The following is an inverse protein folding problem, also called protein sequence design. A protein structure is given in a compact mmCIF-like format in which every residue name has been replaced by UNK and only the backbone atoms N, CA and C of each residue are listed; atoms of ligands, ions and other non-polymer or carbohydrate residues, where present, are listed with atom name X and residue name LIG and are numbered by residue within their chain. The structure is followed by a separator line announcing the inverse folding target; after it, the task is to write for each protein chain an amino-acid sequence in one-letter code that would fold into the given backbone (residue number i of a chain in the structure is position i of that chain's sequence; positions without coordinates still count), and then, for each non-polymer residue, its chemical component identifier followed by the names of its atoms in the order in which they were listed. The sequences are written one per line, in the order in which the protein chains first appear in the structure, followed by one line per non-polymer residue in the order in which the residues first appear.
data_IF_285314622683
#
_entry.id   IF_285314622683
#
_cell.length_a   1.000
_cell.length_b   1.000
_cell.length_c   1.000
_cell.angle_alpha   90.00
_cell.angle_beta   90.00
_cell.angle_gamma   90.00
#
_symmetry.space_group_name_H-M   'P 1'
#
loop_
_entity.id
_entity.type
_entity.pdbx_description
1 polymer ?
#
# COMPACT_ATOMS: atom_id res chain seq x y z
N UNK A 1 -3.48 -2.75 11.92
CA UNK A 1 -2.15 -3.54 12.03
C UNK A 1 -1.88 -4.22 10.16
N UNK A 2 -2.71 -5.19 9.68
CA UNK A 2 -2.51 -4.87 8.61
C UNK A 2 -2.28 -4.29 7.15
N UNK A 3 -3.48 -3.47 7.17
CA UNK A 3 -3.46 -2.79 6.22
C UNK A 3 -1.81 -1.89 6.57
N UNK A 4 -1.81 -1.52 7.57
CA UNK A 4 -0.61 -0.41 7.68
C UNK A 4 1.15 -0.99 7.37
N UNK A 5 1.26 -2.66 7.36
CA UNK A 5 2.75 -3.36 7.27
C UNK A 5 2.25 -3.32 5.56
N UNK A 6 0.85 -4.15 5.21
CA UNK A 6 0.72 -3.81 3.88
C UNK A 6 1.21 -2.37 2.79
N UNK A 7 0.94 -1.33 3.68
CA UNK A 7 1.15 -0.25 2.88
C UNK A 7 2.10 -0.06 2.93
N UNK A 8 2.76 -0.21 4.09
CA UNK A 8 4.52 -0.07 4.15
C UNK A 8 5.20 -0.65 2.92
N UNK A 9 5.05 -2.01 2.87
CA UNK A 9 5.19 -3.17 1.38
C UNK A 9 5.15 -2.38 0.39
N UNK A 10 3.62 -1.83 -0.11
CA UNK A 10 3.13 -1.04 -1.26
C UNK A 10 4.38 -0.15 -1.34
N UNK A 11 4.29 1.05 -0.54
CA UNK A 11 5.00 2.28 -0.38
C UNK A 11 6.73 2.23 -0.85
N UNK A 12 7.30 0.91 -0.46
CA UNK A 12 8.20 0.67 -0.73
C UNK A 12 8.73 0.69 -2.35
N UNK A 13 7.71 -0.78 -2.83
CA UNK A 13 7.65 -0.85 -4.09
C UNK A 13 7.62 -0.28 -5.14
N UNK A 14 6.61 0.80 -4.50
CA UNK A 14 6.24 2.18 -5.47
C UNK A 14 7.66 2.99 -5.77
N UNK A 15 8.08 3.33 -4.51
CA UNK A 15 9.43 4.38 -4.75
C UNK A 15 10.51 3.80 -5.15
N UNK A 16 10.77 3.01 -4.98
CA UNK A 16 12.11 1.56 -5.20
C UNK A 16 12.14 0.25 -5.92
N UNK A 17 10.91 -0.25 -5.95
CA UNK A 17 10.80 -1.31 -7.35
C UNK A 17 10.52 -0.94 -8.59
N UNK A 18 10.82 -2.15 -9.45
CA UNK A 18 10.96 -1.57 -10.91
C UNK A 18 9.66 -1.29 -11.45
N UNK A 19 9.96 -1.07 -12.47
CA UNK A 19 9.40 -0.20 -13.37
C UNK A 19 7.72 -1.09 -13.39
N UNK A 20 7.59 -2.05 -13.88
CA UNK A 20 6.27 -2.93 -13.37
C UNK A 20 5.39 -2.89 -12.50
N UNK A 21 6.64 -3.40 -11.48
CA UNK A 21 5.66 -3.50 -10.10
C UNK A 21 5.44 -1.84 -9.37
N UNK A 22 6.06 -0.61 -10.21
CA UNK A 22 5.26 0.62 -9.47
C UNK A 22 4.74 0.82 -10.18
N UNK A 23 4.35 0.56 -11.05
CA UNK A 23 2.89 0.85 -12.27
C UNK A 23 1.94 -0.20 -11.46
N UNK A 24 2.00 -1.25 -11.12
CA UNK A 24 0.83 -2.18 -10.60
C UNK A 24 0.83 -1.30 -9.00
N UNK A 25 1.90 -0.38 -7.94
CA UNK A 25 1.59 -0.22 -7.38
C UNK A 25 0.61 0.72 -6.80
N UNK A 26 1.40 2.02 -8.15
CA UNK A 26 0.35 3.25 -8.10
C UNK A 26 -0.86 2.90 -8.49
N UNK A 27 -1.46 1.76 -9.61
CA UNK A 27 -2.95 1.56 -9.61
C UNK A 27 -3.40 1.29 -8.38
N UNK A 28 -2.81 0.05 -7.64
CA UNK A 28 -3.37 -0.46 -6.41
C UNK A 28 -4.19 0.57 -5.67
N UNK A 29 -3.28 1.51 -5.42
CA UNK A 29 -3.29 2.77 -4.40
C UNK A 29 -4.26 3.82 -4.99
N UNK A 30 -4.31 4.34 -6.79
CA UNK A 30 -5.35 4.90 -6.96
C UNK A 30 -6.40 4.31 -6.90
N UNK A 31 -7.06 3.22 -7.16
CA UNK A 31 -8.05 2.33 -7.20
C UNK A 31 -8.82 2.44 -6.07
N UNK A 32 -7.81 1.76 -4.81
CA UNK A 32 -9.01 1.53 -3.06
C UNK A 32 -8.70 3.22 -2.79
N UNK A 33 -7.85 4.16 -3.34
CA UNK A 33 -8.24 5.29 -2.63
C UNK A 33 -9.37 6.17 -3.26
N UNK A 34 -9.72 5.54 -4.21
CA UNK A 34 -10.86 6.86 -4.63
C UNK A 34 -12.34 5.90 -4.44
N UNK A 35 -12.02 3.84 -4.26
CA UNK A 35 -13.38 3.69 -3.57
C UNK A 35 -14.10 3.63 -1.95
N UNK A 36 -15.07 4.00 -1.98
CA UNK A 36 -15.77 4.29 -0.88
C UNK A 36 -15.73 2.90 -0.35
N UNK A 37 -15.27 3.02 1.10
CA UNK A 37 -14.90 1.23 1.96
C UNK A 37 -16.26 0.64 1.73
N UNK A 38 -17.46 0.97 1.09
CA UNK A 38 -18.77 0.43 1.50
C UNK A 38 -18.77 -0.60 0.28
N UNK A 39 -18.25 0.23 -1.02
CA UNK A 39 -18.00 -0.94 -1.73
C UNK A 39 -17.15 -1.99 -2.11
N UNK A 40 -16.39 -1.85 -1.23
CA UNK A 40 -15.05 -2.89 -1.26
C UNK A 40 -15.65 -3.96 -0.20
N UNK A 41 -16.59 -3.59 0.95
CA UNK A 41 -17.27 -4.68 1.64
C UNK A 41 -18.18 -5.03 0.88
N UNK A 42 -19.02 -4.42 -0.13
CA UNK A 42 -19.99 -5.44 -0.64
C UNK A 42 -19.46 -6.16 -1.95
N UNK A 43 -18.24 -5.81 -2.47
CA UNK A 43 -17.66 -6.62 -3.11
C UNK A 43 -17.34 -7.93 -2.51
N UNK A 44 -16.31 -7.58 -1.34
CA UNK A 44 -15.77 -9.23 -0.50
C UNK A 44 -17.08 -9.73 -0.30
N UNK A 45 -17.76 -9.11 0.41
CA UNK A 45 -18.83 -10.19 0.95
C UNK A 45 -20.46 -10.74 -0.02
N UNK A 46 -20.21 -9.86 -1.24
CA UNK A 46 -21.99 -10.02 -1.69
C UNK A 46 -21.40 -11.01 -3.38
N UNK A 47 -19.77 -9.79 -3.58
CA UNK A 47 -19.42 -10.36 -4.76
C UNK A 47 -18.45 -11.60 -5.05
N UNK A 48 -17.80 -11.79 -4.32
CA UNK A 48 -16.91 -12.93 -4.10
C UNK A 48 -17.14 -14.00 -3.93
N UNK A 49 -18.87 -14.76 -3.67
CA UNK A 49 -19.22 -16.18 -3.50
C UNK A 49 -19.45 -16.41 -5.01
N UNK A 50 -19.64 -15.24 -5.63
CA UNK A 50 -20.16 -15.97 -7.25
C UNK A 50 -18.92 -16.78 -8.12
N UNK A 51 -17.62 -16.23 -7.26
CA UNK A 51 -16.59 -17.20 -7.42
C UNK A 51 -16.07 -18.02 -6.54
N UNK A 52 -17.04 -18.59 -5.99
CA UNK A 52 -17.00 -19.60 -4.76
C UNK A 52 -16.11 -19.57 -3.99
N UNK A 53 -16.06 -18.30 -3.71
CA UNK A 53 -15.10 -17.76 -2.40
C UNK A 53 -15.83 -17.20 -0.86
N UNK A 54 -16.48 -17.75 -0.16
CA UNK A 54 -17.17 -17.10 0.33
C UNK A 54 -16.33 -17.33 2.21
N UNK A 55 -16.11 -15.91 2.17
CA UNK A 55 -15.59 -15.81 3.90
C UNK A 55 -16.70 -15.02 4.99
N UNK A 56 -16.34 -15.64 6.38
CA UNK A 56 -17.23 -15.11 7.02
C UNK A 56 -17.13 -13.67 7.19
N UNK A 57 -18.63 -12.45 7.83
CA UNK A 57 -18.27 -11.53 7.81
C UNK A 57 -17.76 -10.84 8.55
N UNK A 58 -17.07 -11.50 9.66
CA UNK A 58 -15.60 -11.16 10.31
C UNK A 58 -14.71 -10.86 9.51
N UNK A 59 -14.08 -11.79 8.56
CA UNK A 59 -13.15 -11.83 7.65
C UNK A 59 -13.04 -11.18 6.64
N UNK A 60 -14.54 -10.85 5.91
CA UNK A 60 -15.29 -9.74 4.65
C UNK A 60 -14.85 -8.67 5.52
N UNK A 61 -14.71 -8.09 6.60
CA UNK A 61 -14.84 -6.22 7.50
C UNK A 61 -13.89 -6.31 7.10
N UNK A 62 -12.92 -7.31 7.75
CA UNK A 62 -11.27 -7.29 7.80
C UNK A 62 -10.58 -7.11 6.70
N UNK A 63 -10.95 -8.16 5.65
CA UNK A 63 -9.98 -7.77 4.32
C UNK A 63 -10.55 -6.28 3.51
N UNK A 64 -11.71 -6.24 3.74
CA UNK A 64 -12.18 -4.96 2.92
C UNK A 64 -11.41 -3.66 3.63
N UNK A 65 -11.06 -3.50 5.31
CA UNK A 65 -10.99 -2.40 5.47
C UNK A 65 -9.47 -2.65 5.37
N UNK A 66 -8.75 -3.81 5.78
CA UNK A 66 -7.01 -4.05 5.44
C UNK A 66 -6.79 -3.51 3.77
N UNK A 67 -7.50 -3.35 3.02
CA UNK A 67 -7.26 -3.12 1.65
C UNK A 67 -7.21 -2.11 1.52
N UNK A 68 -8.78 -1.07 1.59
CA UNK A 68 -8.42 0.43 1.72
C UNK A 68 -7.41 1.04 2.80
N UNK A 69 -7.16 0.11 4.20
CA UNK A 69 -5.87 0.97 5.02
C UNK A 69 -4.86 0.70 4.42
N UNK A 70 -4.21 -0.23 4.05
CA UNK A 70 -3.16 -0.31 2.66
C UNK A 70 -2.72 1.06 1.93
N UNK A 71 -4.07 0.94 1.30
CA UNK A 71 -3.78 1.96 -0.10
C UNK A 71 -3.47 3.42 0.73
N UNK A 72 -4.36 3.34 1.66
CA UNK A 72 -3.53 5.10 2.22
C UNK A 72 -2.74 5.25 3.37
N UNK A 73 -2.48 3.98 3.84
CA UNK A 73 -0.88 3.90 4.53
C UNK A 73 0.13 4.36 3.30
N UNK A 74 -0.11 3.65 2.47
CA UNK A 74 1.06 3.44 1.55
C UNK A 74 1.54 4.76 1.28
N UNK A 75 0.50 5.46 0.98
CA UNK A 75 0.50 6.91 0.31
C UNK A 75 1.59 7.90 1.36
N UNK A 76 0.66 7.75 2.76
CA UNK A 76 1.40 8.40 3.98
C UNK A 76 2.65 8.29 3.99
N UNK A 77 3.18 6.57 4.12
CA UNK A 77 4.94 6.27 4.48
C UNK A 77 5.22 7.17 3.12
N UNK A 78 4.52 7.11 1.95
CA UNK A 78 5.31 7.27 0.78
C UNK A 78 5.85 9.03 0.18
N UNK A 79 4.59 9.91 0.67
CA UNK A 79 4.83 11.29 1.29
C UNK A 79 5.77 11.41 2.45
N UNK A 80 6.29 10.78 3.45
CA UNK A 80 6.96 10.96 4.70
C UNK A 80 8.14 10.59 4.27
N UNK A 81 8.73 9.80 3.31
CA UNK A 81 10.12 9.52 2.64
C UNK A 81 10.44 10.76 2.06
N UNK A 82 9.30 11.00 0.67
CA UNK A 82 9.73 11.95 0.45
C UNK A 82 9.43 13.51 0.63
N UNK A 83 9.25 13.62 1.61
CA UNK A 83 9.60 15.14 2.67
C UNK A 83 10.77 14.68 3.08
N UNK A 84 11.47 14.25 3.26
CA UNK A 84 13.05 14.34 3.47
C UNK A 84 14.14 15.21 2.49
N UNK A 85 14.49 15.68 2.47
CA UNK A 85 15.36 16.67 1.78
C UNK A 85 16.53 15.82 1.46
N UNK A 86 16.85 16.19 -0.21
CA UNK A 86 17.58 14.63 -0.94
C UNK A 86 18.97 15.02 -0.76
N UNK A 87 19.65 15.83 0.16
CA UNK A 87 20.56 16.31 1.08
C UNK A 87 21.09 15.28 1.75
N UNK A 88 20.01 15.14 2.59
CA UNK A 88 20.08 14.03 4.20
C UNK A 88 20.86 12.63 3.35
N UNK A 89 20.24 12.24 1.81
CA UNK A 89 20.54 11.33 1.16
C UNK A 89 21.58 10.96 0.70
N UNK A 90 22.08 12.43 0.22
CA UNK A 90 23.53 12.64 -0.94
C UNK A 90 24.79 13.02 0.46
N UNK A 91 24.38 13.40 2.11
CA UNK A 91 24.82 12.95 3.07
C UNK A 91 25.52 11.85 3.12
N UNK A 92 24.59 10.91 2.79
CA UNK A 92 24.68 9.41 3.92
C UNK A 92 25.37 8.42 2.59
N UNK A 93 25.02 8.85 0.97
CA UNK A 93 26.24 8.52 0.66
C UNK A 93 27.58 9.15 0.77
N UNK A 94 27.67 10.45 1.06
CA UNK A 94 28.97 10.93 0.86
C UNK A 94 30.27 10.23 1.80
N UNK A 95 29.36 9.81 3.02
CA UNK A 95 29.87 9.56 4.20
C UNK A 95 29.97 7.30 3.42
N UNK A 96 29.47 6.88 2.41
CA UNK A 96 29.88 5.54 2.27
C UNK A 96 28.79 4.59 2.68
N UNK A 97 27.61 5.20 3.54
CA UNK A 97 26.13 4.39 3.90
C UNK A 97 25.68 3.88 2.58
N UNK A 98 26.07 2.60 3.11
CA UNK A 98 25.33 1.78 1.82
C UNK A 98 23.56 1.96 2.02
N UNK A 99 22.34 1.90 0.82
CA UNK A 99 21.42 2.05 0.82
C UNK A 99 20.44 1.35 2.06
N UNK A 100 20.50 0.71 1.93
CA UNK A 100 20.05 -0.11 3.61
C UNK A 100 20.39 0.64 5.21
N UNK A 101 20.71 0.90 5.28
CA UNK A 101 21.71 2.66 5.90
C UNK A 101 21.26 3.48 6.16
N UNK A 102 20.72 4.24 4.69
CA UNK A 102 20.23 5.54 4.58
C UNK A 102 18.51 5.39 4.09
#
# INVERSE_FOLDING_TARGET
VIGIAVGLAISLLRLYGPKPLRWLAIGYTDIFRALPVLVVLILIYYALPFLGIRLSSWASAVTAFAIIMSAYSAEVFRSGIESIPKGQFEAAQALGLPFMLT
#
